data_IF_843164911457
#
_entry.id   IF_843164911457
#
_cell.length_a   1.000
_cell.length_b   1.000
_cell.length_c   1.000
_cell.angle_alpha   90.00
_cell.angle_beta   90.00
_cell.angle_gamma   90.00
#
_symmetry.space_group_name_H-M   'P 1'
#
loop_
_entity.id
_entity.type
_entity.pdbx_description
1 polymer ?
#
# COMPACT_ATOMS: atom_id res chain seq x y z
N UNK A 1 5.53 -31.44 0.98
CA UNK A 1 4.32 -32.14 0.82
C UNK A 1 3.66 -30.20 0.02
N UNK A 2 2.69 -30.71 -1.06
CA UNK A 2 2.47 -29.40 -1.93
C UNK A 2 1.23 -28.63 -0.74
N UNK A 3 1.77 -27.56 -0.56
CA UNK A 3 0.38 -26.04 0.08
C UNK A 3 -0.96 -26.66 -0.02
N UNK A 4 -1.05 -26.89 -1.18
CA UNK A 4 -3.02 -27.62 -1.60
C UNK A 4 -3.30 -28.49 -0.51
N UNK A 5 -2.32 -29.73 -0.25
CA UNK A 5 -1.99 -30.95 0.63
C UNK A 5 -2.64 -30.50 1.71
N UNK A 6 -1.42 -30.03 2.27
CA UNK A 6 -1.29 -29.26 4.02
C UNK A 6 -2.65 -28.77 4.26
N UNK A 7 -2.99 -27.26 3.08
CA UNK A 7 -4.41 -26.79 3.00
C UNK A 7 -5.75 -28.03 3.10
N UNK A 8 -5.56 -28.74 2.58
CA UNK A 8 -7.08 -29.67 2.41
C UNK A 8 -7.10 -30.32 3.90
N UNK A 9 -5.36 -30.79 4.76
CA UNK A 9 -5.47 -31.03 5.56
C UNK A 9 -6.01 -30.10 6.85
N UNK A 10 -5.46 -28.99 6.84
CA UNK A 10 -5.93 -28.11 7.56
C UNK A 10 -7.61 -27.97 8.03
N UNK A 11 -7.72 -27.73 6.92
CA UNK A 11 -9.43 -27.62 6.42
C UNK A 11 -9.98 -28.58 7.30
N UNK A 12 -9.55 -29.73 7.05
CA UNK A 12 -10.44 -31.26 7.44
C UNK A 12 -10.41 -31.19 8.86
N UNK A 13 -9.03 -30.80 9.76
CA UNK A 13 -9.20 -30.10 11.05
C UNK A 13 -10.01 -29.41 12.06
N UNK A 14 -9.44 -28.12 11.66
CA UNK A 14 -10.30 -27.33 11.79
C UNK A 14 -11.75 -27.00 11.48
N UNK A 15 -12.53 -27.65 10.70
CA UNK A 15 -14.03 -27.66 9.76
C UNK A 15 -14.53 -26.19 9.24
N UNK A 16 -13.34 -25.40 9.30
CA UNK A 16 -13.44 -24.26 8.45
C UNK A 16 -13.24 -24.02 7.13
N UNK A 17 -13.75 -23.36 6.15
CA UNK A 17 -12.92 -23.17 4.77
C UNK A 17 -12.14 -21.80 4.84
N UNK A 18 -11.01 -22.62 4.66
CA UNK A 18 -9.94 -21.57 4.55
C UNK A 18 -9.85 -21.53 2.68
N UNK A 19 -9.03 -20.17 2.54
CA UNK A 19 -9.00 -19.72 0.91
C UNK A 19 -7.51 -19.07 1.29
N UNK A 20 -6.46 -19.52 0.23
CA UNK A 20 -5.05 -18.82 0.17
C UNK A 20 -5.32 -17.85 -0.98
N UNK A 21 -5.70 -16.74 -1.40
CA UNK A 21 -6.38 -15.86 -2.35
C UNK A 21 -5.20 -15.03 -3.14
N UNK A 22 -3.75 -15.13 -2.42
CA UNK A 22 -2.23 -13.87 -2.72
C UNK A 22 -1.59 -14.62 -2.06
N UNK A 23 -0.19 -14.54 -3.02
CA UNK A 23 1.27 -14.95 -2.30
C UNK A 23 1.65 -13.99 -3.49
N UNK A 24 2.82 -13.12 -3.01
CA UNK A 24 4.00 -12.94 -3.63
C UNK A 24 5.28 -13.15 -2.88
N UNK A 25 6.44 -13.22 -3.64
CA UNK A 25 7.43 -13.77 -3.77
C UNK A 25 8.88 -12.14 -3.69
N UNK A 26 9.50 -11.80 -2.95
CA UNK A 26 10.41 -10.66 -2.83
C UNK A 26 11.90 -11.41 -3.17
N UNK A 27 12.37 -11.28 -4.26
CA UNK A 27 13.93 -11.32 -3.97
C UNK A 27 14.94 -11.01 -3.58
N UNK A 28 16.16 -11.03 -3.24
CA UNK A 28 17.55 -9.96 -2.55
C UNK A 28 18.08 -9.18 -4.05
N UNK A 29 17.69 -9.43 -5.02
CA UNK A 29 18.56 -9.17 -6.65
C UNK A 29 17.88 -7.35 -6.67
N UNK A 30 18.92 -6.62 -6.33
CA UNK A 30 19.13 -5.00 -6.71
C UNK A 30 18.10 -4.65 -5.24
N UNK A 31 18.34 -4.51 -4.50
CA UNK A 31 17.44 -3.90 -3.63
C UNK A 31 17.37 -5.34 -2.11
N UNK A 32 17.41 -4.48 -0.81
CA UNK A 32 16.90 -5.44 0.46
C UNK A 32 15.43 -4.91 0.86
N UNK A 33 15.03 -5.86 1.48
CA UNK A 33 13.44 -6.31 1.74
C UNK A 33 13.51 -6.01 3.43
N UNK A 34 12.41 -5.00 4.17
CA UNK A 34 11.91 -4.91 5.32
C UNK A 34 10.73 -5.18 5.04
N UNK A 35 10.17 -5.81 6.31
CA UNK A 35 8.87 -6.39 6.80
C UNK A 35 8.02 -5.85 8.03
N UNK A 36 7.02 -5.30 7.98
CA UNK A 36 6.50 -5.59 9.33
C UNK A 36 5.03 -6.38 9.33
N UNK A 37 5.09 -6.52 10.42
CA UNK A 37 3.61 -7.37 10.85
C UNK A 37 2.89 -6.86 11.49
N UNK A 38 1.36 -6.57 11.06
CA UNK A 38 0.89 -5.93 12.52
C UNK A 38 0.08 -6.63 13.40
N UNK A 39 -0.27 -6.82 14.23
CA UNK A 39 -1.05 -7.57 15.26
C UNK A 39 -0.99 -8.65 15.00
N UNK A 40 0.61 -8.97 15.47
CA UNK A 40 0.84 -10.15 15.27
C UNK A 40 0.98 -11.08 16.34
N UNK A 41 0.45 -12.41 15.88
CA UNK A 41 -0.23 -13.31 16.58
C UNK A 41 1.64 -14.55 16.99
N UNK A 42 2.11 -14.64 15.95
CA UNK A 42 3.85 -15.38 16.40
C UNK A 42 4.14 -14.59 15.79
N UNK A 43 5.50 -15.29 15.52
CA UNK A 43 6.49 -14.92 14.84
C UNK A 43 6.63 -14.49 13.11
N UNK A 44 6.20 -13.52 12.65
CA UNK A 44 5.77 -13.38 11.21
C UNK A 44 4.57 -13.54 10.70
N UNK A 45 3.56 -13.73 11.49
CA UNK A 45 2.30 -14.11 11.19
C UNK A 45 1.39 -13.01 12.59
N UNK A 46 0.47 -12.81 11.18
CA UNK A 46 -0.88 -11.37 11.88
C UNK A 46 -1.45 -10.98 10.96
N UNK A 47 -2.67 -9.78 11.06
CA UNK A 47 -3.63 -9.80 10.71
C UNK A 47 -3.47 -8.86 9.16
N UNK A 48 -2.25 -8.13 9.38
CA UNK A 48 -1.80 -7.11 8.63
C UNK A 48 -0.17 -7.33 8.15
N UNK A 49 0.17 -7.81 7.14
CA UNK A 49 1.89 -7.77 6.94
C UNK A 49 2.00 -6.93 5.48
N UNK A 50 3.11 -5.82 5.85
CA UNK A 50 3.71 -4.88 4.83
C UNK A 50 5.77 -5.39 4.58
N UNK A 51 5.77 -5.22 3.27
CA UNK A 51 6.86 -5.86 2.72
C UNK A 51 7.38 -4.64 1.68
N UNK A 52 8.45 -4.10 1.91
CA UNK A 52 8.85 -3.36 0.99
C UNK A 52 10.28 -3.44 0.79
N UNK A 53 10.87 -3.45 -0.46
CA UNK A 53 11.94 -3.04 -1.07
C UNK A 53 12.37 -2.07 -1.41
N UNK A 54 13.86 -1.61 -0.93
CA UNK A 54 14.65 -0.24 -0.99
C UNK A 54 16.14 -1.01 -1.90
N UNK A 55 16.13 0.18 -2.64
CA UNK A 55 17.67 0.34 -3.40
C UNK A 55 18.48 0.02 -2.89
N UNK A 56 19.88 -0.42 -2.93
CA UNK A 56 21.03 -0.58 -2.62
C UNK A 56 22.02 0.40 -2.19
N UNK A 57 21.23 1.58 -2.82
CA UNK A 57 22.26 2.53 -3.12
C UNK A 57 22.82 3.49 -1.64
N UNK A 58 22.22 3.19 -0.11
CA UNK A 58 22.25 3.52 1.10
C UNK A 58 22.14 2.54 2.07
N UNK A 59 22.96 1.50 2.21
CA UNK A 59 22.62 0.06 3.53
C UNK A 59 22.32 0.59 4.74
N UNK A 60 22.52 1.89 5.12
CA UNK A 60 22.72 2.13 6.72
C UNK A 60 21.50 2.92 6.71
N UNK A 61 20.87 3.84 5.97
CA UNK A 61 19.81 4.53 6.10
C UNK A 61 18.83 3.38 5.23
N UNK A 62 19.44 2.69 5.06
CA UNK A 62 17.60 1.33 4.16
C UNK A 62 17.44 1.12 5.50
N UNK A 63 18.84 0.13 6.48
CA UNK A 63 18.60 -0.15 7.79
C UNK A 63 17.54 0.65 8.84
N UNK A 64 17.68 1.81 8.86
CA UNK A 64 16.92 2.80 9.66
C UNK A 64 15.91 2.70 9.20
N UNK A 65 15.27 3.07 7.52
CA UNK A 65 14.21 3.64 7.69
C UNK A 65 13.39 2.55 7.02
N UNK A 66 13.90 1.24 6.68
CA UNK A 66 12.85 0.18 6.05
C UNK A 66 12.26 -0.47 6.53
N UNK A 67 11.93 -1.40 8.30
CA UNK A 67 11.00 -1.17 9.04
C UNK A 67 9.98 0.09 8.87
N UNK A 68 10.18 1.29 9.22
CA UNK A 68 9.35 2.42 9.72
C UNK A 68 8.80 2.39 8.90
N UNK A 69 9.30 2.81 7.18
CA UNK A 69 8.59 2.82 5.62
C UNK A 69 7.59 1.25 5.65
N UNK A 70 8.21 0.17 5.93
CA UNK A 70 6.66 -0.98 6.15
C UNK A 70 5.77 -0.62 7.16
N UNK A 71 5.94 -0.20 8.02
CA UNK A 71 4.96 0.12 9.47
C UNK A 71 3.72 1.13 8.74
N UNK A 72 4.68 2.29 8.24
CA UNK A 72 3.99 3.10 7.64
C UNK A 72 2.61 2.96 5.95
N UNK A 73 2.98 1.68 5.36
CA UNK A 73 2.59 1.20 4.36
C UNK A 73 1.47 0.28 5.32
N UNK A 74 1.79 -0.39 6.47
CA UNK A 74 0.92 -1.28 6.92
C UNK A 74 -0.44 -0.17 6.96
N UNK A 75 -0.24 1.05 8.02
CA UNK A 75 -0.92 1.72 8.63
C UNK A 75 -1.76 2.34 7.37
N UNK A 76 -1.21 3.19 6.32
CA UNK A 76 -1.35 4.02 5.46
C UNK A 76 -2.01 3.33 4.00
N UNK A 77 -1.95 1.98 3.34
CA UNK A 77 -2.19 1.85 2.57
C UNK A 77 -2.30 2.34 1.36
N UNK A 78 -1.39 2.46 1.12
CA UNK A 78 -1.03 3.32 -0.36
C UNK A 78 -1.12 2.65 -1.55
N UNK A 79 -1.68 2.81 -2.66
CA UNK A 79 -1.93 2.08 -3.86
C UNK A 79 -1.01 1.77 -5.48
N UNK A 80 -0.15 2.99 -4.60
CA UNK A 80 1.03 3.40 -5.78
C UNK A 80 2.40 3.34 -5.14
N UNK A 81 3.47 3.68 -5.90
CA UNK A 81 4.82 3.95 -5.25
C UNK A 81 4.54 5.35 -5.40
N UNK A 82 4.45 5.63 -6.76
CA UNK A 82 4.18 7.69 -7.01
C UNK A 82 3.05 7.56 -8.24
N UNK A 83 3.01 8.42 -8.13
CA UNK A 83 1.33 9.04 -9.17
C UNK A 83 1.76 8.42 -10.56
N UNK A 84 3.00 8.32 -11.02
CA UNK A 84 2.78 7.38 -12.25
C UNK A 84 3.09 6.06 -12.63
N UNK A 85 2.78 5.69 -11.43
CA UNK A 85 2.21 3.82 -11.05
C UNK A 85 1.15 3.64 -11.01
N UNK A 86 0.15 4.72 -10.52
CA UNK A 86 -0.86 4.30 -10.35
C UNK A 86 -2.03 4.14 -11.49
N UNK A 87 -2.89 3.22 -11.50
CA UNK A 87 -3.30 2.43 -12.41
C UNK A 87 -4.64 3.64 -13.01
N UNK A 88 -4.56 4.25 -14.17
CA UNK A 88 -5.31 5.09 -15.00
C UNK A 88 -6.81 4.46 -14.94
N UNK A 89 -7.64 3.52 -14.78
CA UNK A 89 -8.51 2.65 -14.60
C UNK A 89 -9.37 3.50 -12.85
N UNK A 90 -8.28 3.04 -12.07
CA UNK A 90 -8.68 3.89 -10.55
C UNK A 90 -8.53 5.32 -10.75
N UNK A 91 -8.09 6.23 -11.48
CA UNK A 91 -8.17 7.39 -11.35
C UNK A 91 -9.18 8.15 -12.41
N UNK A 92 -9.65 7.23 -13.41
CA UNK A 92 -10.87 7.45 -14.18
C UNK A 92 -11.99 7.16 -13.20
N UNK A 93 -12.36 6.02 -12.87
CA UNK A 93 -13.24 6.24 -11.79
C UNK A 93 -13.47 7.19 -10.68
N UNK A 94 -12.49 7.35 -9.94
CA UNK A 94 -12.39 8.53 -8.83
C UNK A 94 -12.88 9.36 -9.53
N UNK A 95 -12.35 10.20 -10.89
CA UNK A 95 -12.80 11.44 -11.50
C UNK A 95 -14.30 11.43 -11.53
N UNK A 96 -14.64 10.44 -12.04
CA UNK A 96 -16.72 9.61 -12.33
C UNK A 96 -17.23 10.76 -10.99
N UNK A 97 -16.76 9.85 -9.81
CA UNK A 97 -17.59 9.80 -8.47
C UNK A 97 -17.63 11.30 -8.01
N UNK A 98 -16.51 11.57 -8.06
CA UNK A 98 -15.97 13.03 -7.91
C UNK A 98 -16.94 14.03 -8.06
N UNK A 99 -17.24 13.68 -9.81
CA UNK A 99 -18.17 14.68 -10.55
C UNK A 99 -19.49 14.40 -10.31
N UNK A 100 -19.85 13.22 -9.95
CA UNK A 100 -20.95 12.81 -9.87
C UNK A 100 -21.55 13.10 -8.44
N UNK A 101 -20.97 13.52 -7.50
CA UNK A 101 -20.89 14.41 -6.08
C UNK A 101 -20.51 15.36 -6.29
N UNK A 102 -20.35 16.75 -7.46
CA UNK A 102 -20.48 17.77 -7.20
C UNK A 102 -21.58 18.56 -8.11
N UNK A 103 -21.76 17.53 -8.93
CA UNK A 103 -22.97 17.66 -9.71
C UNK A 103 -24.91 17.68 -9.11
N UNK A 104 -24.37 16.56 -8.14
CA UNK A 104 -25.63 16.45 -7.15
C UNK A 104 -25.30 17.30 -5.52
N UNK A 105 -24.54 17.65 -5.93
CA UNK A 105 -24.21 19.01 -5.15
C UNK A 105 -24.81 20.65 -5.45
N UNK A 106 -25.41 20.65 -6.59
CA UNK A 106 -25.61 22.07 -7.15
C UNK A 106 -24.55 22.70 -7.73
N UNK A 107 -23.07 21.90 -7.52
CA UNK A 107 -22.32 22.87 -8.87
C UNK A 107 -22.09 22.62 -10.10
N UNK A 108 -21.84 24.07 -10.73
CA UNK A 108 -22.23 23.79 -12.48
C UNK A 108 -20.85 23.95 -13.26
N UNK A 109 -20.92 23.55 -14.32
CA UNK A 109 -19.40 23.95 -15.23
C UNK A 109 -18.49 24.12 -14.68
N UNK A 110 -17.27 25.32 -14.91
CA UNK A 110 -16.25 25.38 -14.72
C UNK A 110 -15.68 25.28 -13.45
N UNK A 111 -16.77 25.53 -12.56
CA UNK A 111 -16.81 25.25 -10.93
C UNK A 111 -16.49 23.70 -10.81
N UNK A 112 -17.31 22.80 -11.36
CA UNK A 112 -16.65 21.43 -11.39
C UNK A 112 -15.45 20.91 -11.52
N UNK A 113 -15.11 21.19 -12.97
CA UNK A 113 -13.84 20.82 -13.15
C UNK A 113 -12.83 21.35 -12.67
N UNK A 114 -12.91 22.60 -11.97
CA UNK A 114 -11.77 23.45 -10.98
C UNK A 114 -11.68 22.61 -9.41
N UNK A 115 -12.62 21.88 -9.31
CA UNK A 115 -13.06 21.55 -7.35
C UNK A 115 -12.52 20.19 -7.79
N UNK A 116 -13.12 19.15 -9.11
CA UNK A 116 -12.48 18.01 -9.32
C UNK A 116 -11.35 17.67 -9.56
N UNK A 117 -10.24 18.44 -10.15
CA UNK A 117 -8.93 18.75 -10.14
C UNK A 117 -8.35 18.70 -8.59
N UNK A 118 -8.83 19.29 -8.07
CA UNK A 118 -8.57 19.98 -6.32
C UNK A 118 -8.47 18.04 -5.89
N UNK A 119 -9.85 17.67 -6.24
CA UNK A 119 -10.15 16.59 -5.38
C UNK A 119 -9.46 15.27 -5.79
N UNK A 120 -9.32 15.19 -7.21
CA UNK A 120 -8.29 14.20 -7.84
C UNK A 120 -7.05 14.63 -7.50
N UNK A 121 -6.42 15.49 -7.40
CA UNK A 121 -5.03 15.58 -7.10
C UNK A 121 -4.93 15.40 -5.48
N UNK A 122 -5.53 15.63 -4.69
CA UNK A 122 -5.79 15.31 -2.91
C UNK A 122 -5.77 13.54 -3.40
N UNK A 123 -6.89 13.05 -3.88
CA UNK A 123 -6.84 11.32 -4.46
C UNK A 123 -5.70 10.96 -4.34
N UNK A 124 -4.40 11.18 -5.53
CA UNK A 124 -3.35 11.22 -5.88
C UNK A 124 -2.25 11.51 -4.21
N UNK A 125 -2.47 12.03 -4.04
CA UNK A 125 -1.78 12.15 -2.74
C UNK A 125 -1.50 11.24 -1.23
N UNK A 126 -2.92 11.11 -1.33
CA UNK A 126 -3.40 10.60 0.22
C UNK A 126 -3.20 9.08 -0.08
N UNK A 127 -3.30 8.94 -1.77
CA UNK A 127 -2.99 7.18 -2.04
C UNK A 127 -1.79 6.58 -3.09
N UNK A 128 -0.20 7.17 -2.65
CA UNK A 128 0.75 7.30 -3.39
C UNK A 128 1.62 7.44 -2.56
N UNK A 129 2.53 6.36 -2.34
CA UNK A 129 3.42 6.09 -0.97
C UNK A 129 4.37 6.86 -0.57
N UNK A 130 4.98 8.15 -2.04
CA UNK A 130 5.81 8.92 -1.76
C UNK A 130 5.26 10.28 -1.29
N UNK A 131 4.13 10.66 -1.68
CA UNK A 131 3.32 11.41 -1.60
C UNK A 131 2.14 12.10 -0.15
N UNK A 132 2.36 10.85 0.43
CA UNK A 132 1.87 10.86 1.90
C UNK A 132 2.29 11.16 3.17
N UNK A 133 1.81 11.90 4.00
CA UNK A 133 2.35 12.12 4.77
C UNK A 133 2.80 11.27 6.02
N UNK A 134 4.01 11.38 6.10
CA UNK A 134 5.01 10.30 7.30
C UNK A 134 4.34 10.27 8.48
N UNK A 135 4.00 9.05 8.58
CA UNK A 135 3.10 8.56 10.05
C UNK A 135 3.76 8.83 11.42
N UNK A 136 5.09 8.81 11.32
CA UNK A 136 6.36 9.08 12.60
C UNK A 136 6.35 10.81 12.69
N UNK A 137 6.40 11.66 11.33
CA UNK A 137 6.56 12.98 11.45
C UNK A 137 5.51 13.45 10.65
N UNK A 138 4.34 14.22 11.18
CA UNK A 138 3.24 14.25 10.09
C UNK A 138 3.80 16.09 9.14
N UNK A 139 5.07 16.74 10.05
CA UNK A 139 5.43 17.73 9.13
C UNK A 139 6.06 17.62 7.51
N UNK A 140 6.34 15.81 7.10
CA UNK A 140 7.21 15.79 6.75
C UNK A 140 6.35 14.56 5.36
N UNK A 141 6.36 14.53 4.11
CA UNK A 141 6.11 13.46 3.52
C UNK A 141 7.40 11.97 3.80
N UNK A 142 6.91 11.02 2.86
CA UNK A 142 7.94 9.88 2.38
C UNK A 142 9.04 10.03 1.90
N UNK A 143 8.49 11.01 0.47
CA UNK A 143 9.80 11.26 -0.44
C UNK A 143 11.12 12.26 0.27
N UNK A 144 10.23 13.10 1.38
CA UNK A 144 11.37 13.44 2.59
C UNK A 144 12.41 12.91 2.93
N UNK A 145 12.17 11.74 3.63
CA UNK A 145 13.13 10.55 4.72
C UNK A 145 13.19 10.30 3.83
N UNK A 146 13.05 9.77 2.43
CA UNK A 146 13.89 8.60 1.73
C UNK A 146 14.92 9.08 0.95
N UNK A 147 15.04 10.58 0.94
CA UNK A 147 16.38 11.32 0.27
C UNK A 147 16.89 10.56 -0.89
N UNK A 148 18.24 9.71 -0.89
CA UNK A 148 18.34 9.07 -2.11
C UNK A 148 18.31 8.03 -2.65
N UNK A 149 17.21 7.02 -1.49
CA UNK A 149 16.93 6.10 -1.36
C UNK A 149 15.75 5.54 -2.16
N UNK A 150 15.43 4.71 -3.36
CA UNK A 150 14.40 4.79 -3.93
C UNK A 150 13.51 3.47 -3.42
N UNK A 151 12.22 3.27 -3.55
CA UNK A 151 11.50 2.36 -3.20
C UNK A 151 10.82 1.49 -4.75
N UNK A 152 11.94 0.39 -4.72
CA UNK A 152 11.51 -0.84 -5.82
C UNK A 152 10.24 -1.13 -5.92
N UNK A 153 9.51 -1.40 -4.66
CA UNK A 153 8.25 -2.44 -4.94
C UNK A 153 7.79 -2.32 -3.49
N UNK A 154 6.56 -2.53 -2.98
CA UNK A 154 6.21 -2.68 -2.15
C UNK A 154 4.71 -3.84 -2.05
N UNK A 155 4.51 -4.26 -1.08
CA UNK A 155 3.06 -4.86 -1.07
C UNK A 155 2.52 -4.81 0.22
N UNK A 156 1.02 -4.83 0.48
CA UNK A 156 0.36 -4.85 1.73
C UNK A 156 -0.85 -5.65 1.55
N UNK A 157 -0.77 -6.49 2.69
CA UNK A 157 -1.86 -7.75 2.29
C UNK A 157 -2.35 -7.59 3.83
N UNK A 158 -4.08 -7.66 4.20
CA UNK A 158 -4.65 -7.78 5.06
C UNK A 158 -5.11 -9.20 5.50
N UNK A 159 -5.97 -9.84 6.16
CA UNK A 159 -6.75 -10.88 6.80
C UNK A 159 -7.93 -10.48 5.75
N UNK A 160 -8.72 -11.29 5.10
CA UNK A 160 -10.50 -10.84 5.19
C UNK A 160 -10.49 -9.31 4.40
N UNK A 161 -9.45 -9.26 3.56
CA UNK A 161 -9.35 -8.01 3.06
C UNK A 161 -10.00 -8.13 1.41
N UNK A 162 -11.14 -7.80 0.53
CA UNK A 162 -11.75 -7.85 -0.45
C UNK A 162 -12.93 -8.84 -0.95
N UNK A 163 -13.11 -9.66 0.42
CA UNK A 163 -14.14 -10.89 0.36
C UNK A 163 -15.70 -9.52 0.22
#
# INVERSE_FOLDING_TARGET
>A
IPVKDNLVDLISKIGEKITIRRAKFFDNKNGSNFHYVHNAVEKNIGKIISVVKLSNNNKEMNQEIGTKLAMHIAASNPLSVDKNDLDKQILDKELEIIKAELSNSGKKGDMIEKISKGKLNKFISDNTLLNQIWIMDPKKKVSDILKSVKVLSFMRYKVGEGV
#
